data_IF_311688362932
#
_entry.id   IF_311688362932
#
_cell.length_a   1.000
_cell.length_b   1.000
_cell.length_c   1.000
_cell.angle_alpha   90.00
_cell.angle_beta   90.00
_cell.angle_gamma   90.00
#
_symmetry.space_group_name_H-M   'P 1'
#
loop_
_entity.id
_entity.type
_entity.pdbx_description
1 polymer ?
#
# COMPACT_ATOMS: atom_id res chain seq x y z
N UNK A 1 47.48 -12.40 6.60
CA UNK A 1 46.04 -12.48 7.80
C UNK A 1 45.33 -11.18 7.43
N UNK A 2 45.88 -9.86 7.66
CA UNK A 2 44.87 -8.38 7.61
C UNK A 2 44.04 -8.31 5.95
N UNK A 3 44.79 -8.72 5.49
CA UNK A 3 44.22 -8.59 3.41
C UNK A 3 42.82 -9.16 3.50
N UNK A 4 42.82 -10.33 4.06
CA UNK A 4 41.42 -11.39 4.02
C UNK A 4 40.19 -11.24 4.81
N UNK A 5 40.80 -10.91 6.09
CA UNK A 5 40.00 -9.86 6.72
C UNK A 5 39.18 -8.76 6.27
N UNK A 6 40.14 -7.72 5.25
CA UNK A 6 39.15 -6.68 5.25
C UNK A 6 38.30 -7.08 3.69
N UNK A 7 39.01 -7.89 2.96
CA UNK A 7 38.27 -8.57 1.54
C UNK A 7 36.42 -8.94 2.23
N UNK A 8 36.93 -10.16 3.44
CA UNK A 8 35.65 -10.40 4.29
C UNK A 8 34.53 -9.60 4.65
N UNK A 9 35.26 -8.66 5.59
CA UNK A 9 34.63 -7.31 5.86
C UNK A 9 33.90 -6.42 4.69
N UNK A 10 34.64 -6.28 3.70
CA UNK A 10 34.20 -5.63 2.66
C UNK A 10 32.53 -6.49 2.07
N UNK A 11 33.09 -7.91 1.52
CA UNK A 11 32.16 -7.92 0.70
C UNK A 11 30.95 -8.71 2.05
N UNK A 12 31.27 -8.70 3.15
CA UNK A 12 29.55 -8.74 4.16
C UNK A 12 29.01 -7.65 4.36
N UNK A 13 29.60 -6.46 4.24
CA UNK A 13 29.21 -5.06 4.34
C UNK A 13 28.44 -5.00 2.79
N UNK A 14 28.87 -5.34 1.71
CA UNK A 14 28.24 -6.09 0.54
C UNK A 14 26.63 -6.57 0.59
N UNK A 15 26.74 -7.46 1.59
CA UNK A 15 25.86 -8.62 1.54
C UNK A 15 25.12 -8.51 2.28
N UNK A 16 25.44 -7.19 3.25
CA UNK A 16 24.08 -6.76 4.26
C UNK A 16 23.85 -5.51 3.66
N UNK A 17 23.25 -5.89 2.20
CA UNK A 17 22.39 -4.70 1.81
C UNK A 17 20.61 -5.00 2.75
N UNK A 18 20.03 -3.87 3.33
CA UNK A 18 18.95 -4.54 3.72
C UNK A 18 18.14 -4.59 2.52
N UNK A 19 17.07 -4.99 2.15
CA UNK A 19 16.20 -5.42 0.86
C UNK A 19 15.38 -4.46 1.97
N UNK A 20 15.01 -3.00 1.96
CA UNK A 20 14.43 -2.17 1.74
C UNK A 20 13.07 -2.45 1.12
N UNK A 21 12.09 -3.06 1.60
CA UNK A 21 10.96 -3.20 0.53
C UNK A 21 10.43 -1.38 0.61
N UNK A 22 10.46 -0.42 -0.64
CA UNK A 22 9.84 0.83 -0.41
C UNK A 22 8.82 0.87 -0.84
N UNK A 23 7.71 -0.51 -0.66
CA UNK A 23 6.11 -0.02 -0.88
C UNK A 23 5.53 1.14 -0.21
N UNK A 24 5.10 1.37 -1.31
CA UNK A 24 4.35 2.99 -1.02
C UNK A 24 2.74 2.44 -0.47
N UNK A 25 2.18 3.14 0.42
CA UNK A 25 0.71 2.91 1.26
C UNK A 25 0.41 3.81 1.23
N UNK A 26 -0.69 3.83 1.24
CA UNK A 26 -2.07 4.90 0.69
C UNK A 26 -3.38 4.86 2.09
N UNK A 27 -3.78 5.77 2.47
CA UNK A 27 -4.64 6.30 3.75
C UNK A 27 -5.74 7.36 3.35
N UNK A 28 -6.47 6.74 3.14
CA UNK A 28 -7.74 7.66 2.66
C UNK A 28 -9.34 7.16 3.51
N UNK A 29 -9.49 8.84 4.05
CA UNK A 29 -11.00 8.69 5.34
C UNK A 29 -11.40 9.88 4.49
N UNK A 30 -13.02 9.42 5.22
CA UNK A 30 -13.82 10.89 4.80
C UNK A 30 -15.54 10.27 5.26
N UNK A 31 -16.47 10.67 5.43
CA UNK A 31 -17.64 10.70 5.16
C UNK A 31 -18.63 10.43 3.71
N UNK A 32 -19.66 9.48 4.09
CA UNK A 32 -20.40 9.07 2.82
C UNK A 32 -21.53 9.75 3.27
N UNK A 33 -21.90 10.85 2.27
CA UNK A 33 -23.64 12.10 2.33
C UNK A 33 -24.45 10.37 1.78
N UNK A 34 -25.46 10.11 2.64
CA UNK A 34 -26.10 9.24 2.63
C UNK A 34 -27.49 9.41 3.78
N UNK A 35 -28.62 9.50 2.73
CA UNK A 35 -30.38 9.61 3.69
C UNK A 35 -30.21 8.51 4.84
N UNK A 36 -29.65 7.14 4.35
CA UNK A 36 -30.30 6.29 4.92
C UNK A 36 -29.74 6.11 6.72
N UNK A 37 -30.13 6.18 7.53
CA UNK A 37 -29.80 5.73 9.00
C UNK A 37 -28.84 4.38 9.12
N UNK A 38 -29.18 3.72 8.16
CA UNK A 38 -27.69 1.99 8.43
C UNK A 38 -27.40 2.34 6.56
N UNK A 39 -26.39 1.93 6.54
CA UNK A 39 -25.66 2.47 5.35
C UNK A 39 -24.39 0.99 5.13
N UNK A 40 -24.25 -0.19 4.12
CA UNK A 40 -23.11 -1.35 4.42
C UNK A 40 -22.23 -0.91 3.20
N UNK A 41 -21.26 -0.55 2.84
CA UNK A 41 -20.21 -0.34 1.86
C UNK A 41 -19.24 -1.45 1.95
N UNK A 42 -18.30 -1.28 0.46
CA UNK A 42 -17.06 -2.18 0.56
C UNK A 42 -16.42 -1.04 -0.64
N UNK A 43 -15.28 -0.71 -0.16
CA UNK A 43 -14.62 0.54 -0.97
C UNK A 43 -12.96 -0.67 -1.50
N UNK A 44 -13.26 -0.62 -2.13
CA UNK A 44 -11.81 -1.06 -3.24
C UNK A 44 -11.00 -0.14 -3.85
N UNK A 45 -9.90 0.00 -3.55
CA UNK A 45 -8.61 0.63 -4.32
C UNK A 45 -8.11 0.32 -5.08
N UNK A 46 -7.97 0.82 -6.81
CA UNK A 46 -7.23 0.29 -7.85
C UNK A 46 -5.98 1.05 -7.92
N UNK A 47 -4.59 0.34 -8.72
CA UNK A 47 -3.61 0.84 -9.11
C UNK A 47 -4.35 1.59 -10.78
N UNK A 48 -3.98 2.58 -10.74
CA UNK A 48 -4.37 2.80 -12.34
C UNK A 48 -2.92 2.38 -13.29
N UNK A 49 -2.96 1.52 -13.91
CA UNK A 49 -2.03 0.74 -14.34
C UNK A 49 -2.24 0.79 -16.14
N UNK A 50 -1.00 1.01 -16.77
CA UNK A 50 -1.35 0.83 -18.30
C UNK A 50 -1.92 -0.24 -19.07
N UNK A 51 -2.16 -1.39 -18.67
CA UNK A 51 -2.80 -2.30 -19.09
C UNK A 51 -4.15 -2.70 -18.09
N UNK A 52 -3.97 -3.02 -16.77
CA UNK A 52 -4.61 -3.93 -15.71
C UNK A 52 -4.67 -3.10 -14.55
N UNK A 53 -5.86 -2.41 -14.55
CA UNK A 53 -5.91 -2.07 -12.65
C UNK A 53 -6.21 -2.83 -12.18
N UNK A 54 -5.21 -3.27 -10.85
CA UNK A 54 -4.95 -4.14 -9.78
C UNK A 54 -5.52 -3.59 -8.45
N UNK A 55 -6.62 -3.94 -7.53
CA UNK A 55 -6.84 -4.19 -6.58
C UNK A 55 -5.95 -3.86 -5.47
N UNK A 56 -5.47 -2.88 -5.08
CA UNK A 56 -4.84 -2.61 -3.99
C UNK A 56 -5.32 -2.45 -2.84
N UNK A 57 -6.32 -2.64 -2.73
CA UNK A 57 -6.77 -2.40 -1.31
C UNK A 57 -7.22 -3.81 -0.24
N UNK A 58 -6.88 -4.18 0.85
CA UNK A 58 -7.23 -5.45 1.37
C UNK A 58 -8.39 -5.17 3.18
N UNK A 59 -9.46 -4.89 2.11
CA UNK A 59 -10.86 -4.00 3.32
C UNK A 59 -11.75 -4.74 2.83
N UNK A 60 -12.19 -5.32 4.07
CA UNK A 60 -13.55 -5.94 4.52
C UNK A 60 -14.73 -4.66 4.20
N UNK A 61 -15.97 -5.42 3.81
CA UNK A 61 -17.04 -4.94 3.83
C UNK A 61 -17.42 -3.98 5.17
N UNK A 62 -17.97 -2.97 5.41
CA UNK A 62 -18.29 -1.96 6.62
C UNK A 62 -19.71 -1.82 6.86
N UNK A 63 -20.30 -1.72 7.85
CA UNK A 63 -21.90 -1.04 8.06
C UNK A 63 -21.41 0.12 8.82
N UNK A 64 -22.29 1.37 8.80
CA UNK A 64 -22.14 2.34 9.35
C UNK A 64 -23.36 3.33 9.48
N UNK A 65 -23.53 3.82 10.34
CA UNK A 65 -24.69 4.77 11.04
C UNK A 65 -24.43 6.19 10.95
N UNK A 66 -25.68 7.07 10.17
CA UNK A 66 -24.77 8.27 10.16
C UNK A 66 -24.02 9.08 11.24
N UNK A 67 -23.57 9.88 11.18
CA UNK A 67 -22.60 10.33 9.89
C UNK A 67 -21.70 8.94 9.02
N UNK A 68 -21.77 8.73 8.07
CA UNK A 68 -21.31 7.63 7.72
C UNK A 68 -19.83 7.35 7.31
N UNK A 69 -18.81 7.50 8.04
CA UNK A 69 -17.42 7.71 8.30
C UNK A 69 -16.61 6.23 7.36
N UNK A 70 -15.99 6.53 6.55
CA UNK A 70 -15.51 5.79 5.56
C UNK A 70 -13.50 5.61 6.25
N UNK A 71 -12.99 4.63 6.05
CA UNK A 71 -11.41 4.50 5.99
C UNK A 71 -11.05 3.41 5.13
N UNK A 72 -10.45 3.24 3.95
CA UNK A 72 -9.65 2.82 3.05
C UNK A 72 -7.66 3.03 3.47
N UNK A 73 -7.57 1.71 3.23
CA UNK A 73 -5.91 1.26 2.83
C UNK A 73 -5.64 0.62 1.78
N UNK A 74 -4.45 1.14 1.36
CA UNK A 74 -3.91 -0.05 -0.07
C UNK A 74 -2.20 -0.06 0.08
N UNK A 75 -1.99 -0.91 -0.75
CA UNK A 75 -0.98 -1.07 -0.92
C UNK A 75 -0.40 -1.48 -2.21
N UNK A 76 0.78 -0.65 -3.01
CA UNK A 76 1.46 -0.30 -3.77
C UNK A 76 1.95 -1.88 -3.74
N UNK A 77 1.75 -2.63 -4.52
CA UNK A 77 3.01 -3.94 -4.81
C UNK A 77 3.68 -4.09 -5.74
N UNK A 78 4.00 -3.18 -6.11
CA UNK A 78 5.53 -2.71 -7.44
C UNK A 78 5.45 -3.56 -8.24
N UNK A 79 4.52 -3.04 -9.09
CA UNK A 79 4.96 -3.75 -10.81
C UNK A 79 5.44 -3.30 -12.43
N UNK A 80 5.01 -2.04 -11.94
CA UNK A 80 6.02 -1.43 -13.04
C UNK A 80 5.79 -0.01 -13.60
N UNK A 81 6.30 1.06 -12.21
CA UNK A 81 6.36 2.54 -12.49
C UNK A 81 5.10 3.08 -12.93
N UNK A 82 3.98 3.55 -11.35
CA UNK A 82 2.78 3.67 -11.54
C UNK A 82 2.54 5.17 -11.78
N UNK A 83 1.78 5.79 -12.05
CA UNK A 83 1.68 7.22 -12.01
C UNK A 83 0.11 7.23 -11.01
N UNK A 84 0.32 7.67 -9.91
CA UNK A 84 -1.37 7.83 -8.72
C UNK A 84 -1.40 8.55 -9.37
N UNK A 85 -3.16 9.24 -10.20
CA UNK A 85 -3.88 10.55 -10.66
C UNK A 85 -4.94 10.32 -9.45
N UNK A 86 -5.15 11.05 -8.73
CA UNK A 86 -6.51 11.48 -7.98
C UNK A 86 -7.75 12.03 -8.52
#
# INVERSE_FOLDING_TARGET
MTRLVTTFLVVSCFLLVPNVSCLTKFFFNGTFECFSSYFRHHITIFEDDWIYDSPISHIASKSSHAPHFFEAYGEDDDDHGSNFEL
#
